data_IF_749678591358
#
_entry.id   IF_749678591358
#
_cell.length_a   1.000
_cell.length_b   1.000
_cell.length_c   1.000
_cell.angle_alpha   90.00
_cell.angle_beta   90.00
_cell.angle_gamma   90.00
#
_symmetry.space_group_name_H-M   'P 1'
#
loop_
_entity.id
_entity.type
_entity.pdbx_description
1 polymer ?
#
# COMPACT_ATOMS: atom_id res chain seq x y z
N UNK A 1 -7.12 -18.93 11.39
CA UNK A 1 -7.34 -18.07 10.89
C UNK A 1 -7.09 -17.36 11.01
N UNK A 2 -6.82 -17.22 10.79
CA UNK A 2 -6.73 -16.47 10.84
C UNK A 2 -6.28 -15.84 10.66
N UNK A 3 -6.79 -15.65 10.32
CA UNK A 3 -6.89 -14.54 10.51
C UNK A 3 -6.68 -13.48 10.92
N UNK A 4 -6.66 -13.10 10.90
CA UNK A 4 -6.43 -11.71 10.28
C UNK A 4 -7.45 -10.91 10.58
N UNK A 5 -8.77 -10.84 10.96
CA UNK A 5 -9.39 -10.41 10.54
C UNK A 5 -9.87 -9.13 11.58
N UNK A 6 -9.09 -9.16 12.70
CA UNK A 6 -9.57 -8.04 13.60
C UNK A 6 -11.25 -7.42 13.50
N UNK A 7 -11.99 -8.20 13.51
CA UNK A 7 -13.42 -8.06 13.93
C UNK A 7 -13.85 -7.37 12.52
N UNK A 8 -13.26 -7.64 11.34
CA UNK A 8 -13.78 -6.53 10.01
C UNK A 8 -14.25 -7.49 9.08
N UNK A 9 -15.27 -7.48 8.80
CA UNK A 9 -15.52 -8.65 7.57
C UNK A 9 -14.52 -8.41 6.65
N UNK A 10 -14.92 -9.21 5.52
CA UNK A 10 -14.17 -9.54 4.48
C UNK A 10 -14.16 -8.40 3.45
N UNK A 11 -15.40 -8.26 3.19
CA UNK A 11 -15.35 -7.15 2.48
C UNK A 11 -15.19 -5.59 2.70
N UNK A 12 -15.46 -5.61 3.73
CA UNK A 12 -14.86 -4.17 4.55
C UNK A 12 -13.41 -4.23 4.72
N UNK A 13 -13.14 -4.93 4.83
CA UNK A 13 -11.09 -5.38 4.77
C UNK A 13 -10.58 -5.11 3.69
N UNK A 14 -11.29 -5.64 2.72
CA UNK A 14 -10.41 -5.36 1.24
C UNK A 14 -10.89 -3.76 0.91
N UNK A 15 -12.06 -3.14 1.44
CA UNK A 15 -12.21 -1.74 1.07
C UNK A 15 -10.77 -0.81 1.76
N UNK A 16 -10.78 -0.95 3.35
CA UNK A 16 -9.75 -0.28 3.86
C UNK A 16 -8.45 -0.41 3.13
N UNK A 17 -7.79 -1.90 3.23
CA UNK A 17 -6.87 -2.14 2.44
C UNK A 17 -6.54 -1.43 0.71
N UNK A 18 -7.66 -1.60 0.12
CA UNK A 18 -7.43 -0.34 -1.25
C UNK A 18 -7.65 0.96 -0.50
N UNK A 19 -7.79 1.57 0.32
CA UNK A 19 -7.96 2.67 0.74
C UNK A 19 -6.47 3.34 1.38
N UNK A 20 -5.87 2.67 2.01
CA UNK A 20 -4.56 2.29 2.71
C UNK A 20 -3.57 2.62 1.59
N UNK A 21 -3.43 1.77 0.20
CA UNK A 21 -3.09 1.36 -0.58
C UNK A 21 -2.70 2.81 -1.27
N UNK A 22 -4.16 3.25 -1.78
CA UNK A 22 -4.09 4.31 -2.37
C UNK A 22 -3.66 5.62 -1.76
N UNK A 23 -3.74 5.70 -0.31
CA UNK A 23 -3.43 6.89 0.61
C UNK A 23 -1.60 6.56 0.62
N UNK A 24 -1.54 5.44 0.36
CA UNK A 24 0.67 5.48 0.60
C UNK A 24 1.23 5.83 -0.72
N UNK A 25 0.47 5.81 -1.91
CA UNK A 25 0.69 6.34 -3.44
C UNK A 25 0.52 7.42 -3.22
N UNK A 26 -0.82 8.05 -3.09
CA UNK A 26 -0.96 9.58 -2.83
C UNK A 26 0.07 10.22 -2.28
N UNK A 27 0.10 10.16 -0.81
CA UNK A 27 0.98 10.74 0.09
C UNK A 27 2.34 10.47 0.35
N UNK A 28 2.75 9.10 0.00
CA UNK A 28 4.02 8.09 0.51
C UNK A 28 4.35 8.49 1.54
N UNK A 29 3.44 7.98 2.40
CA UNK A 29 3.87 7.34 3.76
C UNK A 29 1.98 7.26 4.27
N UNK A 30 2.09 6.33 5.39
CA UNK A 30 0.57 6.71 6.06
C UNK A 30 1.14 5.73 7.42
N UNK A 31 0.26 6.29 8.57
CA UNK A 31 0.59 5.79 10.05
C UNK A 31 -0.86 4.69 10.09
N UNK A 32 -0.15 3.59 10.43
CA UNK A 32 -1.05 2.68 10.72
C UNK A 32 -0.59 1.15 11.83
N UNK A 33 -1.52 0.39 12.14
CA UNK A 33 -0.64 -0.55 13.01
C UNK A 33 0.33 -1.46 11.99
N UNK A 34 0.85 -2.08 12.74
CA UNK A 34 2.03 -2.55 11.77
C UNK A 34 1.57 -4.51 11.34
N UNK A 35 0.23 -5.30 11.80
CA UNK A 35 0.00 -5.97 11.11
C UNK A 35 -0.93 -5.23 9.57
N UNK A 36 -1.81 -4.24 9.80
CA UNK A 36 -2.33 -3.47 8.74
C UNK A 36 -1.06 -3.38 7.48
N UNK A 37 0.16 -2.63 8.26
CA UNK A 37 0.84 -1.91 7.48
C UNK A 37 1.84 -3.09 6.33
N UNK A 38 2.19 -4.40 7.10
CA UNK A 38 2.42 -5.39 6.49
C UNK A 38 1.93 -5.93 5.51
N UNK A 39 0.55 -5.90 5.26
CA UNK A 39 -0.49 -6.49 4.48
C UNK A 39 -0.58 -5.48 3.37
N UNK A 40 -1.03 -3.94 3.65
CA UNK A 40 -0.59 -2.71 2.50
C UNK A 40 0.90 -2.98 2.12
N UNK A 41 1.68 -3.27 2.59
CA UNK A 41 3.08 -3.27 1.83
C UNK A 41 3.38 -4.51 0.61
N UNK A 42 2.58 -5.44 1.24
CA UNK A 42 2.87 -6.29 0.52
C UNK A 42 2.14 -6.27 -0.93
N UNK A 43 0.83 -5.51 -1.11
CA UNK A 43 0.35 -4.85 -1.73
C UNK A 43 0.28 -3.86 -2.80
N UNK A 44 1.55 -2.94 -2.22
CA UNK A 44 1.72 -2.23 -2.38
C UNK A 44 3.18 -2.24 -3.56
N UNK A 45 3.87 -3.06 -3.21
CA UNK A 45 5.18 -3.42 -3.65
C UNK A 45 4.77 -4.29 -4.81
N UNK A 46 3.60 -5.17 -5.08
CA UNK A 46 3.14 -6.18 -6.23
C UNK A 46 2.69 -4.75 -7.20
N UNK A 47 2.08 -3.88 -6.45
CA UNK A 47 1.61 -2.86 -7.38
C UNK A 47 2.65 -1.89 -8.35
N UNK A 48 3.93 -1.42 -7.57
CA UNK A 48 4.90 -1.10 -8.13
C UNK A 48 5.55 -1.56 -9.16
N UNK A 49 5.76 -3.16 -8.78
CA UNK A 49 6.67 -3.72 -9.73
C UNK A 49 5.32 -4.02 -11.21
N UNK A 50 4.41 -4.69 -11.04
CA UNK A 50 3.33 -4.33 -12.49
C UNK A 50 3.81 -2.48 -13.10
N UNK A 51 3.45 -1.87 -12.20
CA UNK A 51 3.43 -0.51 -12.89
C UNK A 51 4.85 -0.60 -13.44
N UNK A 52 5.88 -0.59 -13.14
CA UNK A 52 7.38 -0.89 -13.81
C UNK A 52 7.37 -1.74 -14.93
N UNK A 53 5.95 -2.18 -15.50
CA UNK A 53 5.80 -2.81 -17.12
C UNK A 53 5.24 -1.91 -17.50
N UNK A 54 4.57 -0.85 -17.32
CA UNK A 54 3.66 -0.06 -17.90
C UNK A 54 3.08 -0.21 -19.32
N UNK A 55 2.49 -0.57 -18.87
CA UNK A 55 1.54 -1.62 -20.51
C UNK A 55 0.24 -1.07 -20.38
N UNK A 56 -0.44 -1.15 -21.25
CA UNK A 56 -2.19 -1.07 -20.91
C UNK A 56 -2.88 -2.02 -20.03
N UNK A 57 -2.54 -3.24 -20.16
CA UNK A 57 -3.04 -4.07 -19.04
C UNK A 57 -2.30 -3.49 -17.62
N UNK A 58 -1.35 -3.19 -17.66
CA UNK A 58 -0.53 -2.87 -16.26
C UNK A 58 -1.44 -1.54 -15.70
N UNK A 59 -2.06 -0.76 -16.50
CA UNK A 59 -2.12 0.27 -16.07
C UNK A 59 -4.31 0.14 -15.81
N UNK A 60 -4.79 -0.69 -16.20
CA UNK A 60 -6.65 -1.10 -16.13
C UNK A 60 -6.23 -1.81 -14.72
N UNK A 61 -4.89 -2.74 -14.21
CA UNK A 61 -5.45 -3.20 -13.16
C UNK A 61 -5.07 -2.46 -11.77
N UNK A 62 -3.93 -1.57 -12.14
CA UNK A 62 -4.00 -0.31 -11.30
C UNK A 62 -5.14 0.19 -11.05
N UNK A 63 -5.79 0.65 -12.08
CA UNK A 63 -7.18 1.50 -11.95
C UNK A 63 -7.85 0.86 -11.35
N UNK A 64 -7.96 -0.20 -11.83
CA UNK A 64 -9.08 -1.59 -10.94
C UNK A 64 -9.21 -1.48 -9.53
N UNK A 65 -8.10 -1.40 -8.66
CA UNK A 65 -7.83 -1.23 -7.47
C UNK A 65 -7.53 0.10 -6.74
N UNK A 66 -7.53 0.86 -7.15
CA UNK A 66 -6.89 2.24 -6.51
C UNK A 66 -7.79 2.80 -6.80
N UNK A 67 -8.61 2.86 -7.67
CA UNK A 67 -10.20 4.06 -7.52
C UNK A 67 -10.08 4.86 -8.13
N UNK A 68 -8.46 5.98 -8.38
CA UNK A 68 -8.13 7.07 -7.84
C UNK A 68 -7.41 7.19 -9.74
N UNK A 69 -8.01 7.79 -10.63
CA UNK A 69 -6.95 8.22 -11.67
C UNK A 69 -5.87 8.97 -11.43
N UNK A 70 -5.90 10.16 -10.62
CA UNK A 70 -4.60 10.78 -10.27
C UNK A 70 -3.62 9.89 -9.55
N UNK A 71 -4.27 9.25 -8.14
CA UNK A 71 -2.74 7.98 -7.80
C UNK A 71 -2.45 6.72 -8.81
N UNK A 72 -3.20 6.44 -9.60
CA UNK A 72 -2.58 5.53 -10.69
C UNK A 72 -1.78 6.29 -11.25
N UNK A 73 -1.91 7.33 -11.96
CA UNK A 73 -1.14 8.31 -12.76
C UNK A 73 0.33 9.10 -12.33
N UNK A 74 -0.20 8.71 -10.97
CA UNK A 74 1.21 8.94 -10.42
C UNK A 74 2.52 7.86 -9.75
N UNK A 75 1.91 6.95 -9.37
CA UNK A 75 2.11 5.21 -10.13
C UNK A 75 2.81 5.29 -11.09
N UNK A 76 2.52 5.39 -12.43
CA UNK A 76 3.00 5.18 -13.22
C UNK A 76 4.34 6.15 -13.97
N UNK A 77 3.73 7.45 -13.39
CA UNK A 77 4.65 8.52 -14.25
C UNK A 77 5.72 8.97 -13.40
N UNK A 78 5.79 8.53 -11.77
CA UNK A 78 6.60 9.16 -11.13
C UNK A 78 7.08 8.01 -9.65
N UNK A 79 6.07 7.41 -9.49
CA UNK A 79 7.09 6.36 -8.18
C UNK A 79 7.42 5.01 -8.82
N UNK A 80 6.86 4.70 -10.47
CA UNK A 80 7.20 3.34 -10.69
C UNK A 80 8.81 3.46 -11.52
N UNK A 81 9.05 5.09 -12.08
CA UNK A 81 10.19 5.50 -12.61
C UNK A 81 11.27 5.19 -11.78
N UNK A 82 11.10 5.96 -10.33
CA UNK A 82 11.95 6.06 -9.56
C UNK A 82 13.13 5.13 -9.05
N UNK A 83 11.30 3.62 -8.94
CA UNK A 83 12.16 2.20 -8.44
C UNK A 83 12.69 1.28 -9.59
N UNK A 84 12.94 2.08 -11.19
CA UNK A 84 13.15 1.39 -12.20
C UNK A 84 14.78 -0.26 -12.33
N UNK A 85 15.68 0.94 -10.86
CA UNK A 85 16.36 -0.08 -11.06
C UNK A 85 16.79 -0.89 -9.68
N UNK A 86 15.51 -0.88 -9.46
CA UNK A 86 15.17 -2.00 -7.86
C UNK A 86 14.22 -2.88 -8.10
N UNK A 87 14.58 -4.15 -7.76
CA UNK A 87 13.70 -5.62 -7.82
C UNK A 87 12.68 -5.68 -6.36
N UNK A 88 12.60 -4.36 -6.27
CA UNK A 88 11.42 -5.07 -4.53
C UNK A 88 11.93 -3.83 -3.35
N UNK A 89 11.93 -3.97 -2.32
CA UNK A 89 12.41 -3.21 -1.38
C UNK A 89 11.86 -1.85 -1.36
N UNK A 90 10.30 -1.35 -1.60
CA UNK A 90 10.07 -0.12 -2.25
C UNK A 90 9.32 0.42 -1.11
N UNK A 91 9.15 0.01 -0.16
CA UNK A 91 8.47 0.83 0.75
C UNK A 91 9.47 0.24 2.18
N UNK A 92 9.09 0.91 3.39
CA UNK A 92 10.49 0.60 4.40
C UNK A 92 9.20 0.66 5.71
N UNK A 93 9.25 0.16 6.90
CA UNK A 93 8.31 0.27 7.84
C UNK A 93 9.15 1.13 8.83
N UNK A 94 8.70 1.90 9.95
CA UNK A 94 9.27 2.54 10.86
C UNK A 94 8.60 2.50 12.20
N UNK A 95 8.70 1.48 12.75
CA UNK A 95 7.96 1.72 14.56
C UNK A 95 7.85 3.18 15.19
N UNK A 96 6.98 3.21 15.68
CA UNK A 96 6.59 4.75 16.16
C UNK A 96 5.99 4.33 17.60
N UNK A 97 5.71 3.48 17.70
CA UNK A 97 5.03 3.47 19.00
C UNK A 97 4.28 2.65 19.25
N UNK A 98 3.33 2.69 20.73
CA UNK A 98 2.10 1.67 20.80
C UNK A 98 0.50 2.95 20.80
N UNK A 99 -0.52 2.58 20.33
CA UNK A 99 -1.13 3.36 20.50
C UNK A 99 -1.82 3.55 21.92
N UNK A 100 -2.54 4.31 22.03
CA UNK A 100 -3.54 4.60 23.05
C UNK A 100 -5.00 4.01 23.12
N UNK A 101 -4.82 3.22 24.97
CA UNK A 101 -6.39 2.13 24.48
C UNK A 101 -5.73 0.89 24.29
N UNK A 102 -5.54 0.46 23.35
CA UNK A 102 -5.38 -0.96 22.99
C UNK A 102 -3.66 -1.09 22.98
N UNK A 103 -2.84 -0.48 22.89
CA UNK A 103 -1.71 -1.04 23.16
C UNK A 103 -0.94 -1.41 21.77
N UNK A 104 -1.50 -1.02 20.31
CA UNK A 104 -1.33 -2.08 19.16
C UNK A 104 -0.08 -1.05 18.47
N UNK A 105 1.09 -1.88 18.21
CA UNK A 105 1.99 -1.19 17.54
C UNK A 105 1.46 -0.89 16.24
N UNK A 106 2.17 0.92 16.21
CA UNK A 106 1.80 1.76 15.13
C UNK A 106 2.93 1.65 14.82
N UNK A 107 3.00 1.88 13.57
CA UNK A 107 3.81 2.06 12.47
C UNK A 107 3.68 3.24 11.35
N UNK A 108 5.04 3.77 10.88
CA UNK A 108 4.60 4.37 9.51
C UNK A 108 5.04 3.62 8.34
N UNK A 109 4.73 3.83 7.63
CA UNK A 109 4.99 2.70 6.02
C UNK A 109 5.25 3.83 4.95
N UNK A 110 6.32 4.03 4.09
CA UNK A 110 6.42 4.65 3.77
C UNK A 110 7.17 4.39 2.88
N UNK A 111 7.22 5.13 1.28
CA UNK A 111 8.12 4.76 0.02
C UNK A 111 9.47 4.95 0.44
N UNK A 112 10.53 4.22 0.25
CA UNK A 112 11.81 4.70 0.05
C UNK A 112 12.70 5.67 -1.07
#
# INVERSE_FOLDING_TARGET
>A
MSYQRLGINTGHRKAMLRNLVTSLFRDERINTTETRAKEVRSIAEKLVTTAKQNDLAARRQALAYLYEEEVVRKLFDKIAPKYADRTGGYTRIIKTGYRRGDAAPMVVLELV
#
